data_IF_628889643305
#
_entry.id   IF_628889643305
#
_cell.length_a   1.000
_cell.length_b   1.000
_cell.length_c   1.000
_cell.angle_alpha   90.00
_cell.angle_beta   90.00
_cell.angle_gamma   90.00
#
_symmetry.space_group_name_H-M   'P 1'
#
loop_
_entity.id
_entity.type
_entity.pdbx_description
1 polymer ?
#
# COMPACT_ATOMS: atom_id res chain seq x y z
N UNK A 1 -16.89 17.77 3.83
CA UNK A 1 -17.59 17.84 2.48
C UNK A 1 -17.40 16.20 2.13
N UNK A 2 -18.12 15.59 1.82
CA UNK A 2 -18.10 14.28 1.23
C UNK A 2 -17.13 14.39 -0.31
N UNK A 3 -16.21 13.48 0.11
CA UNK A 3 -15.02 13.26 -1.31
C UNK A 3 -15.84 13.00 -2.40
N UNK A 4 -15.39 13.35 -3.72
CA UNK A 4 -16.18 13.89 -5.04
C UNK A 4 -16.41 12.04 -5.48
N UNK A 5 -17.38 11.17 -5.89
CA UNK A 5 -17.03 9.38 -5.86
C UNK A 5 -16.12 9.45 -7.33
N UNK A 6 -15.99 10.60 -8.20
CA UNK A 6 -15.13 10.19 -9.36
C UNK A 6 -13.64 10.42 -9.00
N UNK A 7 -13.11 11.14 -7.66
CA UNK A 7 -11.95 11.02 -7.27
C UNK A 7 -12.05 9.52 -6.62
N UNK A 8 -12.88 9.14 -5.72
CA UNK A 8 -12.73 7.55 -5.69
C UNK A 8 -12.68 6.56 -6.42
N UNK A 9 -13.42 6.49 -7.59
CA UNK A 9 -12.91 5.98 -8.78
C UNK A 9 -11.45 5.97 -8.94
N UNK A 10 -11.28 7.24 -9.36
CA UNK A 10 -9.54 6.75 -10.22
C UNK A 10 -8.90 6.35 -8.87
N UNK A 11 -8.83 6.42 -8.05
CA UNK A 11 -8.10 6.01 -6.77
C UNK A 11 -8.04 4.61 -6.46
N UNK A 12 -9.35 4.29 -6.41
CA UNK A 12 -9.64 2.74 -6.30
C UNK A 12 -9.04 1.55 -7.44
N UNK A 13 -9.31 2.51 -8.82
CA UNK A 13 -8.34 2.05 -9.36
C UNK A 13 -7.00 2.12 -9.75
N UNK A 14 -6.66 3.20 -9.45
CA UNK A 14 -4.95 3.71 -9.26
C UNK A 14 -4.34 2.62 -8.15
N UNK A 15 -4.98 1.99 -7.04
CA UNK A 15 -4.91 1.72 -6.39
C UNK A 15 -4.74 -0.48 -6.49
N UNK A 16 -5.64 -0.71 -7.30
CA UNK A 16 -6.58 -2.02 -7.52
C UNK A 16 -4.85 -2.59 -8.26
N UNK A 17 -4.66 -1.62 -9.76
CA UNK A 17 -3.41 -1.85 -10.51
C UNK A 17 -2.15 -1.86 -9.98
N UNK A 18 -1.76 -1.26 -8.97
CA UNK A 18 -0.60 -1.08 -7.95
C UNK A 18 -0.70 -2.65 -7.00
N UNK A 19 -1.78 -2.78 -6.27
CA UNK A 19 -1.89 -4.31 -5.60
C UNK A 19 -1.35 -5.32 -6.62
N UNK A 20 -1.47 -5.00 -7.79
CA UNK A 20 -1.49 -6.39 -9.01
C UNK A 20 -0.93 -6.12 -9.84
N UNK A 21 0.09 -5.32 -9.72
CA UNK A 21 1.42 -4.91 -10.68
C UNK A 21 2.54 -5.97 -10.75
N UNK A 22 2.69 -6.81 -9.69
CA UNK A 22 3.57 -7.75 -9.95
C UNK A 22 3.01 -9.08 -10.41
N UNK A 23 3.93 -10.20 -11.40
CA UNK A 23 3.59 -10.90 -11.91
C UNK A 23 4.04 -12.42 -11.68
N UNK A 24 5.31 -12.09 -10.88
CA UNK A 24 6.08 -13.06 -10.16
C UNK A 24 6.99 -12.97 -9.38
N UNK A 25 7.34 -14.06 -8.46
CA UNK A 25 8.09 -14.05 -7.11
C UNK A 25 6.92 -13.63 -5.88
N UNK A 26 7.78 -13.59 -4.62
CA UNK A 26 7.01 -13.80 -3.40
C UNK A 26 6.11 -12.79 -3.40
N UNK A 27 6.29 -11.62 -3.88
CA UNK A 27 5.52 -10.35 -3.52
C UNK A 27 4.39 -10.16 -4.43
N UNK A 28 4.27 -10.96 -5.38
CA UNK A 28 3.60 -11.29 -6.53
C UNK A 28 2.45 -12.01 -6.19
N UNK A 29 2.42 -12.99 -5.90
CA UNK A 29 2.07 -14.05 -5.12
C UNK A 29 0.81 -13.80 -4.04
N UNK A 30 1.44 -13.33 -3.24
CA UNK A 30 0.86 -12.77 -1.79
C UNK A 30 0.01 -12.04 -2.09
N UNK A 31 -0.01 -10.93 -3.19
CA UNK A 31 -0.89 -9.88 -3.27
C UNK A 31 -1.49 -10.28 -4.08
N UNK A 32 -2.06 -11.75 -4.65
CA UNK A 32 -3.02 -12.30 -5.57
C UNK A 32 -4.32 -12.04 -4.53
N UNK A 33 -3.87 -12.32 -3.15
CA UNK A 33 -4.40 -12.90 -2.25
C UNK A 33 -5.33 -11.48 -1.56
N UNK A 34 -4.63 -10.34 -1.37
CA UNK A 34 -5.18 -9.12 -0.77
C UNK A 34 -6.53 -8.41 -2.12
N UNK A 35 -7.02 -7.99 -0.96
CA UNK A 35 -8.33 -7.51 -1.74
C UNK A 35 -8.50 -5.91 -1.42
N UNK A 36 -8.24 -5.16 -1.39
CA UNK A 36 -8.96 -3.17 -1.71
C UNK A 36 -10.25 -3.29 -0.84
N UNK A 37 -10.35 -2.93 0.08
CA UNK A 37 -11.72 -3.04 0.92
C UNK A 37 -12.37 -1.51 0.84
N UNK A 38 -11.16 -0.89 1.15
CA UNK A 38 -12.16 0.64 1.14
C UNK A 38 -10.88 1.72 0.92
N UNK A 39 -10.82 3.16 1.02
CA UNK A 39 -10.16 4.26 0.73
C UNK A 39 -11.02 5.45 1.24
N UNK A 40 -10.60 5.65 2.23
CA UNK A 40 -10.79 7.03 2.68
C UNK A 40 -9.95 7.82 2.37
N UNK A 41 -10.09 9.25 1.97
CA UNK A 41 -9.44 10.50 1.45
C UNK A 41 -10.18 11.97 1.88
N UNK A 42 -9.29 12.80 2.57
CA UNK A 42 -9.45 13.98 2.59
C UNK A 42 -8.78 15.22 1.98
N UNK A 43 -9.31 15.83 1.27
CA UNK A 43 -8.50 17.22 0.68
C UNK A 43 -7.99 16.76 -0.86
N UNK A 44 -8.60 15.72 -1.69
CA UNK A 44 -8.34 15.61 -2.86
C UNK A 44 -9.26 16.24 -3.95
N UNK A 45 -8.86 16.30 -4.75
CA UNK A 45 -9.49 17.02 -5.83
C UNK A 45 -9.30 16.52 -7.40
N UNK A 46 -10.43 16.80 -8.48
CA UNK A 46 -10.12 16.15 -9.95
C UNK A 46 -9.54 17.38 -10.28
N UNK A 47 -8.17 17.02 -10.95
CA UNK A 47 -8.14 18.47 -12.17
C UNK A 47 -9.28 17.79 -13.51
N UNK A 48 -8.52 19.45 -14.20
CA UNK A 48 -9.90 19.18 -15.69
C UNK A 48 -8.81 18.43 -16.40
N UNK A 49 -8.28 17.46 -16.35
CA UNK A 49 -7.51 16.60 -17.04
C UNK A 49 -8.01 15.26 -16.77
N UNK A 50 -8.48 14.81 -16.05
CA UNK A 50 -9.24 13.61 -15.17
C UNK A 50 -8.03 12.86 -14.16
N UNK A 51 -7.06 13.81 -13.77
CA UNK A 51 -6.27 13.27 -12.61
C UNK A 51 -6.94 13.76 -11.53
N UNK A 52 -6.19 12.89 -9.83
CA UNK A 52 -6.10 13.46 -8.99
C UNK A 52 -5.47 14.59 -8.35
N UNK A 53 -5.60 15.54 -7.62
CA UNK A 53 -4.24 16.59 -7.26
C UNK A 53 -4.44 16.62 -5.29
N UNK A 54 -3.75 16.36 -4.89
CA UNK A 54 -3.98 16.77 -3.19
C UNK A 54 -3.82 18.21 -2.77
N UNK A 55 -4.53 18.30 -2.08
CA UNK A 55 -4.31 19.39 -0.97
C UNK A 55 -3.10 19.78 -0.26
N UNK A 56 -3.04 20.59 0.15
CA UNK A 56 -2.21 21.03 1.42
C UNK A 56 -3.14 20.54 2.25
N UNK A 57 -2.49 19.24 3.31
CA UNK A 57 -2.79 18.60 5.04
C UNK A 57 -3.96 17.35 3.98
N UNK A 58 -3.94 16.96 2.94
CA UNK A 58 -4.72 16.11 2.01
C UNK A 58 -4.25 14.82 3.46
N UNK A 59 -5.38 13.46 3.43
CA UNK A 59 -5.48 12.64 4.14
C UNK A 59 -5.64 11.87 3.51
N UNK A 60 -5.11 10.52 3.63
CA UNK A 60 -4.93 9.18 2.90
C UNK A 60 -5.19 7.64 3.89
N UNK A 61 -5.97 7.20 4.08
CA UNK A 61 -6.59 5.81 4.75
C UNK A 61 -6.79 4.55 3.32
N UNK A 62 -6.39 3.93 3.72
CA UNK A 62 -6.67 2.27 2.78
C UNK A 62 -6.48 1.12 3.21
N UNK A 63 -8.01 0.58 3.49
CA UNK A 63 -7.94 -0.82 3.95
C UNK A 63 -7.62 -1.96 3.20
N UNK A 64 -6.80 -2.80 3.52
CA UNK A 64 -7.01 -4.15 2.54
C UNK A 64 -7.66 -5.50 3.55
N UNK A 65 -8.15 -6.43 2.69
CA UNK A 65 -8.32 -7.41 3.82
C UNK A 65 -8.00 -8.88 2.63
N UNK A 66 -7.52 -9.68 3.92
CA UNK A 66 -6.91 -10.89 2.93
C UNK A 66 -7.20 -12.09 3.89
N UNK A 67 -7.25 -13.66 3.53
CA UNK A 67 -7.05 -14.34 4.58
C UNK A 67 -5.62 -15.01 4.99
N UNK A 68 -4.90 -15.03 6.02
CA UNK A 68 -3.70 -16.11 6.37
C UNK A 68 -3.73 -17.77 5.62
N UNK A 69 -3.45 -18.14 4.79
CA UNK A 69 -3.06 -19.89 3.80
C UNK A 69 -1.59 -20.09 4.29
N UNK A 70 -1.90 -21.44 4.11
CA UNK A 70 -0.53 -21.87 3.83
C UNK A 70 0.85 -21.57 3.68
N UNK A 71 0.65 -20.91 2.46
CA UNK A 71 2.17 -20.29 1.65
C UNK A 71 2.36 -18.68 2.58
N UNK A 72 2.15 -18.38 3.08
CA UNK A 72 2.42 -17.10 4.04
C UNK A 72 2.63 -17.40 5.97
N UNK A 73 2.54 -19.31 6.42
CA UNK A 73 2.33 -19.40 7.46
C UNK A 73 4.02 -19.40 7.49
N UNK A 74 4.60 -19.72 8.68
CA UNK A 74 5.85 -20.32 9.25
C UNK A 74 5.50 -21.50 9.93
N UNK A 75 7.02 -22.38 10.53
CA UNK A 75 6.75 -23.40 10.86
C UNK A 75 5.83 -23.73 11.63
N UNK A 76 5.17 -22.70 12.61
CA UNK A 76 4.70 -23.11 13.66
C UNK A 76 2.75 -23.03 13.16
N UNK A 77 2.53 -22.91 11.80
CA UNK A 77 0.81 -22.36 11.38
C UNK A 77 0.46 -21.06 11.08
N UNK A 78 1.77 -19.97 11.84
CA UNK A 78 0.83 -18.82 11.47
C UNK A 78 1.69 -17.85 10.81
N UNK A 79 1.02 -16.91 10.58
CA UNK A 79 1.83 -15.79 9.53
C UNK A 79 2.77 -15.52 10.03
N UNK A 80 3.75 -15.66 9.11
CA UNK A 80 5.17 -15.00 8.99
C UNK A 80 5.37 -13.97 9.43
N UNK A 81 6.57 -13.81 10.22
CA UNK A 81 6.96 -12.41 10.59
C UNK A 81 7.63 -11.43 9.24
N UNK A 82 8.05 -12.17 8.36
CA UNK A 82 8.20 -11.46 7.50
C UNK A 82 7.04 -11.24 6.40
N UNK A 83 6.16 -12.08 6.33
CA UNK A 83 5.17 -11.87 5.72
C UNK A 83 4.09 -10.59 5.95
N UNK A 84 3.90 -10.50 7.35
CA UNK A 84 3.64 -9.37 7.99
C UNK A 84 4.08 -8.01 8.02
N UNK A 85 5.53 -8.34 7.78
CA UNK A 85 6.30 -7.04 7.40
C UNK A 85 6.48 -6.42 5.83
N UNK A 86 6.35 -7.48 5.19
CA UNK A 86 6.03 -7.25 3.65
C UNK A 86 4.07 -6.71 3.32
N UNK A 87 3.35 -7.08 4.08
CA UNK A 87 2.24 -6.63 4.47
C UNK A 87 2.22 -4.85 4.40
N UNK A 88 3.10 -4.81 5.60
CA UNK A 88 2.94 -3.25 6.31
C UNK A 88 3.69 -2.42 5.23
N UNK A 89 4.52 -3.24 4.18
CA UNK A 89 5.66 -2.33 2.89
C UNK A 89 4.60 -2.17 1.73
N UNK A 90 3.87 -3.15 1.73
CA UNK A 90 2.96 -3.12 0.17
C UNK A 90 1.56 -2.49 0.69
N UNK A 91 1.22 -2.82 1.57
CA UNK A 91 -0.26 -1.66 1.88
C UNK A 91 -0.11 -0.14 2.26
N UNK A 92 1.10 -0.09 2.77
CA UNK A 92 1.67 1.40 2.87
C UNK A 92 1.98 2.02 1.73
N UNK A 93 1.74 1.66 0.69
CA UNK A 93 2.31 2.44 -0.43
C UNK A 93 1.46 2.23 -1.26
N UNK A 94 -0.02 1.85 -0.89
CA UNK A 94 -1.52 2.12 -1.58
C UNK A 94 -1.54 3.34 -1.28
N UNK A 95 -1.38 3.73 -0.14
CA UNK A 95 -2.21 5.00 0.52
C UNK A 95 -1.37 6.14 0.11
N UNK A 96 -0.06 5.87 -0.36
CA UNK A 96 0.93 7.25 -1.18
C UNK A 96 0.20 7.57 -2.72
N UNK A 97 -0.51 6.15 -2.99
CA UNK A 97 -0.79 6.60 -4.26
C UNK A 97 -2.34 7.20 -4.29
N UNK A 98 -2.48 7.38 -2.97
CA UNK A 98 -4.19 7.83 -3.10
C UNK A 98 -3.52 9.67 -2.73
N UNK A 99 -2.76 10.25 -2.65
CA UNK A 99 -2.08 11.28 -2.71
C UNK A 99 -0.89 11.85 -3.42
N UNK A 100 -0.86 10.91 -4.87
CA UNK A 100 0.59 11.27 -5.73
C UNK A 100 -0.54 11.92 -6.43
N UNK A 101 0.50 13.01 -7.05
CA UNK A 101 0.28 13.72 -8.38
C UNK A 101 1.20 13.41 -9.57
N UNK A 102 1.21 13.97 -10.32
CA UNK A 102 2.05 13.76 -11.61
C UNK A 102 3.48 14.25 -11.47
N UNK A 103 3.62 15.52 -10.23
CA UNK A 103 4.87 15.46 -10.37
C UNK A 103 5.65 15.13 -8.57
N UNK A 104 4.80 14.86 -8.15
CA UNK A 104 5.23 14.05 -6.97
C UNK A 104 4.43 12.67 -6.96
N UNK A 105 5.85 11.67 -6.02
CA UNK A 105 5.26 9.96 -5.24
C UNK A 105 4.74 9.91 -6.92
N UNK A 106 5.13 10.11 -8.21
CA UNK A 106 5.03 9.28 -9.08
C UNK A 106 4.69 7.56 -8.99
N UNK A 107 5.61 7.08 -7.75
CA UNK A 107 5.64 5.99 -7.41
C UNK A 107 5.34 6.05 -5.86
N UNK A 108 5.33 5.24 -5.19
CA UNK A 108 5.14 4.81 -3.91
C UNK A 108 6.39 5.54 -3.02
N UNK A 109 7.87 5.51 -4.35
CA UNK A 109 8.85 5.88 -3.09
C UNK A 109 9.65 4.51 -2.85
N UNK A 110 10.93 4.81 -2.12
CA UNK A 110 11.68 3.18 -1.43
C UNK A 110 11.66 3.53 0.03
N UNK A 111 11.85 2.94 0.69
CA UNK A 111 11.47 2.47 1.93
C UNK A 111 12.82 2.78 2.49
N UNK A 112 12.95 3.74 3.38
CA UNK A 112 14.10 4.27 4.29
C UNK A 112 14.22 3.79 5.51
N UNK A 113 13.12 3.42 5.61
CA UNK A 113 12.35 2.68 7.40
C UNK A 113 11.33 1.83 7.68
N UNK A 114 11.58 0.82 7.83
CA UNK A 114 10.34 0.12 8.26
C UNK A 114 10.14 -0.81 9.76
N UNK A 115 9.49 -0.27 10.71
CA UNK A 115 9.40 -0.80 12.20
C UNK A 115 8.14 -1.58 12.30
N UNK A 116 8.37 -2.73 12.72
CA UNK A 116 7.40 -3.52 12.83
C UNK A 116 7.24 -4.38 14.48
N UNK A 117 5.92 -4.17 14.92
CA UNK A 117 5.86 -4.77 16.16
C UNK A 117 4.82 -5.68 16.14
N UNK A 118 5.33 -6.75 16.58
CA UNK A 118 4.39 -8.54 16.33
C UNK A 118 3.85 -8.37 17.68
N UNK A 119 2.48 -8.27 17.81
CA UNK A 119 1.52 -8.13 18.81
C UNK A 119 0.82 -9.40 19.38
N UNK A 120 -0.28 -9.81 18.19
CA UNK A 120 -0.12 -11.66 18.33
C UNK A 120 -0.57 -12.15 17.06
N UNK A 121 -0.59 -13.59 17.59
CA UNK A 121 -0.56 -14.82 16.58
C UNK A 121 -1.83 -14.66 15.78
N UNK A 122 -1.59 -15.01 14.32
CA UNK A 122 -2.59 -14.94 13.44
C UNK A 122 -2.62 -16.50 12.68
N UNK A 123 -3.20 -17.43 12.95
CA UNK A 123 -3.12 -18.65 12.89
C UNK A 123 -3.50 -18.78 11.21
N UNK A 124 -3.26 -19.90 10.43
CA UNK A 124 -3.91 -20.29 9.31
C UNK A 124 -5.39 -20.08 9.39
N UNK A 125 -6.14 -19.71 8.60
CA UNK A 125 -7.64 -19.28 8.32
C UNK A 125 -7.62 -17.82 8.80
N UNK A 126 -6.83 -17.52 9.69
CA UNK A 126 -6.97 -15.86 10.23
C UNK A 126 -7.50 -14.79 8.98
N UNK A 127 -8.82 -14.16 9.17
CA UNK A 127 -9.05 -13.21 8.35
C UNK A 127 -8.45 -11.73 8.60
N UNK A 128 -7.20 -11.49 7.85
CA UNK A 128 -6.97 -10.28 8.36
C UNK A 128 -7.32 -9.31 7.39
N UNK A 129 -7.65 -7.98 8.47
CA UNK A 129 -7.52 -6.09 8.03
C UNK A 129 -6.61 -5.56 8.17
N UNK A 130 -6.09 -5.09 6.88
CA UNK A 130 -4.81 -4.15 7.09
C UNK A 130 -4.79 -3.09 6.79
N UNK A 131 -5.22 -1.92 7.86
CA UNK A 131 -5.59 -0.09 7.29
C UNK A 131 -4.16 0.44 7.66
N UNK A 132 -3.51 1.24 6.49
CA UNK A 132 -2.87 2.07 6.46
C UNK A 132 -3.26 3.39 6.27
N UNK A 133 -2.40 4.18 6.85
CA UNK A 133 -2.89 5.75 7.20
C UNK A 133 -1.52 6.48 7.32
N UNK A 134 -1.63 7.58 6.48
CA UNK A 134 -0.59 8.63 6.07
C UNK A 134 -0.65 9.19 7.30
N UNK A 135 0.49 9.53 8.20
CA UNK A 135 0.75 10.62 9.20
C UNK A 135 1.25 12.26 8.80
N UNK A 136 1.91 11.76 8.22
CA UNK A 136 2.71 12.89 7.57
C UNK A 136 3.05 12.15 5.69
N UNK A 137 2.63 13.39 4.83
CA UNK A 137 3.42 13.28 3.56
C UNK A 137 4.23 14.65 3.20
N UNK A 138 5.05 15.07 2.72
CA UNK A 138 6.40 16.19 2.37
C UNK A 138 6.27 16.00 0.98
N UNK A 139 7.14 16.92 0.43
CA UNK A 139 7.93 16.53 -0.86
C UNK A 139 8.50 16.03 -1.13
N UNK A 140 9.39 15.26 -0.75
CA UNK A 140 10.35 13.93 -0.53
C UNK A 140 10.24 12.87 0.67
N UNK A 141 9.53 12.82 1.66
CA UNK A 141 8.77 11.98 2.45
C UNK A 141 7.97 12.05 3.39
N UNK A 142 7.43 11.15 3.50
CA UNK A 142 6.21 9.96 4.29
C UNK A 142 5.99 9.69 5.10
N UNK A 143 5.74 9.44 6.22
CA UNK A 143 5.76 8.27 7.16
C UNK A 143 4.24 8.00 7.53
N UNK A 144 4.04 7.21 7.51
CA UNK A 144 3.03 5.79 7.64
C UNK A 144 2.63 4.89 9.00
N UNK A 145 1.64 5.01 9.57
CA UNK A 145 0.91 3.53 9.97
C UNK A 145 0.65 2.68 9.85
N UNK A 146 0.82 1.40 10.22
CA UNK A 146 -0.19 0.52 9.27
C UNK A 146 -0.49 -0.79 10.44
N UNK A 147 -1.54 -0.95 10.62
CA UNK A 147 -2.18 -1.80 11.14
C UNK A 147 -2.93 -2.83 11.04
N UNK A 148 -2.10 -4.05 11.42
CA UNK A 148 -2.50 -5.22 10.63
C UNK A 148 -3.89 -6.15 11.96
N UNK A 149 -4.43 -6.37 11.42
CA UNK A 149 -5.81 -6.89 12.52
C UNK A 149 -6.64 -8.08 12.42
N UNK A 150 -7.11 -8.63 13.29
CA UNK A 150 -8.03 -9.98 12.71
C UNK A 150 -9.50 -9.31 12.56
N UNK A 151 -9.61 -9.40 11.09
CA UNK A 151 -11.01 -8.48 10.92
C UNK A 151 -12.17 -8.85 11.82
N UNK A 152 -12.22 -10.40 12.22
CA UNK A 152 -13.34 -10.67 12.58
C UNK A 152 -13.70 -10.25 14.49
N UNK A 153 -12.53 -9.97 15.22
CA UNK A 153 -12.46 -9.77 16.63
C UNK A 153 -11.58 -8.52 16.61
N UNK A 154 -11.39 -7.69 15.38
CA UNK A 154 -10.50 -6.66 15.74
C UNK A 154 -9.58 -6.12 16.88
N UNK A 155 -8.90 -7.58 16.95
CA UNK A 155 -7.28 -8.38 17.44
C UNK A 155 -6.36 -7.70 16.64
N UNK A 156 -5.15 -6.61 17.37
CA UNK A 156 -4.05 -6.25 16.88
C UNK A 156 -2.46 -7.26 17.00
N UNK A 157 -2.70 -7.86 15.29
CA UNK A 157 -2.15 -8.59 15.25
C UNK A 157 -0.60 -8.07 14.78
N UNK A 158 -0.17 -7.28 14.27
CA UNK A 158 1.05 -6.29 14.18
C UNK A 158 0.46 -4.62 13.63
N UNK A 159 1.55 -4.11 14.06
CA UNK A 159 1.73 -2.50 14.08
C UNK A 159 3.05 -1.84 13.34
N UNK A 160 2.64 -1.20 12.54
CA UNK A 160 3.77 -1.11 12.10
C UNK A 160 3.96 0.70 11.61
N UNK A 161 5.46 1.12 11.65
CA UNK A 161 5.52 2.39 10.93
C UNK A 161 6.19 2.11 9.93
N UNK A 162 6.28 3.19 9.00
CA UNK A 162 6.63 3.12 7.39
C UNK A 162 6.84 4.31 6.82
N UNK A 163 8.42 4.92 6.90
CA UNK A 163 9.03 5.82 6.34
C UNK A 163 9.68 5.61 4.68
N UNK A 164 8.51 6.53 3.78
CA UNK A 164 9.09 6.21 2.30
C UNK A 164 10.49 7.83 1.84
N UNK A 165 10.74 7.28 1.13
CA UNK A 165 11.34 8.52 0.41
C UNK A 165 11.17 8.67 -1.14
N UNK A 166 10.45 9.92 -1.61
CA UNK A 166 9.42 10.19 -2.97
C UNK A 166 11.61 9.68 -4.18
N UNK A 167 11.66 9.36 -5.21
CA UNK A 167 12.11 9.35 -5.48
C UNK A 167 12.30 9.94 -7.09
N UNK A 168 12.17 11.35 -7.36
CA UNK A 168 12.36 11.70 -8.44
C UNK A 168 13.28 10.72 -9.29
N UNK A 169 12.41 10.34 -10.46
CA UNK A 169 13.01 9.35 -11.33
C UNK A 169 13.69 10.47 -12.47
N UNK A 170 14.92 10.38 -12.93
CA UNK A 170 15.30 10.83 -13.88
C UNK A 170 14.52 10.23 -15.24
N UNK A 171 14.06 10.92 -16.00
CA UNK A 171 13.71 10.18 -17.14
C UNK A 171 14.48 9.20 -17.99
N UNK A 172 15.69 8.71 -17.32
CA UNK A 172 16.80 8.04 -17.96
C UNK A 172 16.35 6.69 -17.20
N UNK A 173 16.44 6.75 -16.30
CA UNK A 173 15.80 6.10 -15.07
C UNK A 173 14.21 5.00 -15.26
N UNK A 174 13.43 5.91 -15.55
CA UNK A 174 12.20 5.65 -16.28
C UNK A 174 12.63 4.35 -17.35
N UNK A 175 13.26 5.15 -18.25
CA UNK A 175 13.65 4.12 -19.58
C UNK A 175 14.15 2.31 -19.23
N UNK A 176 15.27 2.69 -18.74
CA UNK A 176 16.04 1.37 -17.81
C UNK A 176 14.89 0.02 -17.60
N UNK A 177 13.35 0.75 -16.70
CA UNK A 177 12.77 -0.36 -16.71
C UNK A 177 11.90 -1.00 -17.56
N UNK A 178 11.35 0.33 -18.64
CA UNK A 178 10.74 -0.56 -20.16
C UNK A 178 11.54 -1.67 -20.56
N UNK A 179 12.54 -1.26 -20.90
CA UNK A 179 14.02 -2.52 -21.62
C UNK A 179 13.96 -3.73 -21.00
N UNK A 180 13.74 -3.48 -19.02
CA UNK A 180 13.78 -5.04 -18.80
C UNK A 180 12.63 -6.02 -18.12
N UNK A 181 11.55 -5.26 -18.39
CA UNK A 181 10.12 -6.03 -18.66
C UNK A 181 10.21 -6.19 -20.03
N UNK A 182 10.11 -5.76 -21.54
CA UNK A 182 10.37 -6.18 -23.05
C UNK A 182 11.06 -7.17 -23.05
N UNK A 183 12.14 -7.45 -22.14
CA UNK A 183 13.45 -8.62 -22.60
C UNK A 183 12.98 -9.89 -22.02
N UNK A 184 11.90 -9.50 -21.32
CA UNK A 184 11.58 -10.71 -20.70
C UNK A 184 10.09 -11.21 -21.65
N UNK A 185 9.65 -11.19 -22.82
CA UNK A 185 8.76 -11.71 -23.70
C UNK A 185 9.76 -12.13 -24.56
#
# INVERSE_FOLDING_TARGET
MPVDPAVLTILRDRCERVLNMGHHGFGAEQAKRCRLADIEVEGVKLAGDGETVPERGATATTTVELEVDESCCNISGNAHGGFLAWLIDHCSSLSIFCLSAPDRWTTSGVSTNINTFYISAAPLGTPLRVVSKIIQIGKSSATLEVRVENRDTNKLVALGTHVKQDVKRSPEATARIGKHLSSKL
#
